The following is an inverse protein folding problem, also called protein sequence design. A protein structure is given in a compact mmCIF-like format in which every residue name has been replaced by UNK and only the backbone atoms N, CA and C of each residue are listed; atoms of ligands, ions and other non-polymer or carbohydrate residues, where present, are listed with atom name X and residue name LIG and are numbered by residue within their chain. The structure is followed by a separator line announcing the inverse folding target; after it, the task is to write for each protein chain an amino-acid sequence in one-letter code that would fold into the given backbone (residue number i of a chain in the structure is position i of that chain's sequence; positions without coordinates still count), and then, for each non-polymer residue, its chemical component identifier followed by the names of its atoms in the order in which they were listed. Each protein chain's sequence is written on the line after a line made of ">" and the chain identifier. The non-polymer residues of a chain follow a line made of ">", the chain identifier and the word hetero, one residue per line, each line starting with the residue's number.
data_IF_011592054026
#
_entry.id   IF_011592054026
#
_cell.length_a   1.000
_cell.length_b   1.000
_cell.length_c   1.000
_cell.angle_alpha   90.00
_cell.angle_beta   90.00
_cell.angle_gamma   90.00
#
_symmetry.space_group_name_H-M   'P 1'
#
loop_
_entity.id
_entity.type
_entity.pdbx_description
1 polymer ?
#
# COMPACT_ATOMS: atom_id res chain seq x y z
N UNK A 1 -59.94 70.07 -38.54
CA UNK A 1 -58.97 68.97 -39.16
C UNK A 1 -59.32 68.69 -40.56
N UNK A 2 -59.07 69.54 -41.90
CA UNK A 2 -59.26 69.30 -43.08
C UNK A 2 -58.49 70.00 -44.23
N UNK A 3 -57.24 69.80 -43.98
CA UNK A 3 -56.65 70.42 -45.27
C UNK A 3 -55.12 69.49 -45.32
N UNK A 4 -54.72 68.20 -45.49
CA UNK A 4 -53.85 67.76 -46.16
C UNK A 4 -53.90 67.13 -47.16
N UNK A 5 -55.22 66.21 -47.60
CA UNK A 5 -55.34 65.72 -48.82
C UNK A 5 -56.33 66.16 -49.72
N UNK A 6 -55.95 66.69 -50.90
CA UNK A 6 -56.60 67.03 -52.05
C UNK A 6 -57.41 65.59 -53.25
N UNK A 7 -58.42 66.55 -53.66
CA UNK A 7 -59.32 64.98 -54.14
C UNK A 7 -58.47 64.57 -55.44
N UNK A 8 -58.04 63.66 -55.79
CA UNK A 8 -57.19 63.30 -57.01
C UNK A 8 -58.03 62.27 -57.65
N UNK A 9 -58.70 62.54 -59.17
CA UNK A 9 -59.11 61.88 -60.55
C UNK A 9 -58.13 61.60 -61.30
N UNK A 10 -57.86 59.99 -61.69
CA UNK A 10 -57.08 59.25 -62.49
C UNK A 10 -58.02 58.97 -63.94
N UNK A 11 -57.92 59.33 -64.81
CA UNK A 11 -58.82 59.30 -65.95
C UNK A 11 -58.40 58.10 -66.49
N UNK A 12 -58.60 57.05 -66.79
CA UNK A 12 -58.21 56.28 -67.83
C UNK A 12 -59.46 56.34 -69.35
N UNK A 13 -58.37 56.37 -69.85
CA UNK A 13 -58.97 56.51 -71.22
C UNK A 13 -58.91 55.11 -72.01
N UNK A 14 -59.93 54.33 -72.40
CA UNK A 14 -60.56 53.57 -72.99
C UNK A 14 -61.22 54.02 -74.62
N UNK A 15 -60.55 53.63 -75.39
CA UNK A 15 -61.32 54.21 -76.68
C UNK A 15 -62.10 55.67 -76.36
N UNK A 16 -63.34 55.23 -77.26
CA UNK A 16 -64.12 56.62 -77.44
C UNK A 16 -64.53 56.90 -76.17
N UNK A 17 -64.33 56.52 -75.07
CA UNK A 17 -64.95 56.52 -73.45
C UNK A 17 -64.07 56.80 -72.64
N UNK A 18 -64.36 58.21 -71.91
CA UNK A 18 -63.14 58.53 -70.57
C UNK A 18 -63.90 58.22 -69.55
N UNK A 19 -63.60 57.38 -68.48
CA UNK A 19 -63.88 56.68 -67.60
C UNK A 19 -63.40 57.05 -66.31
N UNK A 20 -63.70 58.13 -65.23
CA UNK A 20 -62.36 58.13 -64.28
C UNK A 20 -63.20 57.52 -62.48
N UNK A 21 -61.98 57.99 -61.86
CA UNK A 21 -61.73 57.13 -60.62
C UNK A 21 -61.67 58.01 -60.00
N UNK A 22 -62.65 58.30 -58.45
CA UNK A 22 -62.90 59.27 -57.90
C UNK A 22 -62.19 59.01 -56.54
N UNK A 23 -60.55 59.36 -56.01
CA UNK A 23 -60.27 59.23 -55.12
C UNK A 23 -60.40 59.98 -54.29
N UNK A 24 -61.71 59.26 -53.18
CA UNK A 24 -61.88 60.57 -51.58
C UNK A 24 -60.80 60.69 -50.90
N UNK A 25 -60.54 61.97 -50.27
CA UNK A 25 -59.33 61.99 -49.14
C UNK A 25 -59.11 60.74 -48.53
N UNK A 26 -60.66 60.05 -47.70
CA UNK A 26 -60.68 58.86 -46.86
C UNK A 26 -60.26 57.89 -47.77
N UNK A 27 -60.99 57.33 -49.05
CA UNK A 27 -59.82 56.14 -49.82
C UNK A 27 -58.72 56.34 -50.24
N UNK A 28 -57.91 57.80 -50.38
CA UNK A 28 -56.49 57.90 -49.77
C UNK A 28 -55.84 57.33 -48.65
N UNK A 29 -56.19 57.72 -47.48
CA UNK A 29 -55.90 57.14 -46.24
C UNK A 29 -56.39 55.77 -46.51
N UNK A 30 -57.37 55.35 -46.30
CA UNK A 30 -57.16 53.90 -46.45
C UNK A 30 -56.30 52.92 -47.07
N UNK A 31 -55.95 53.40 -48.75
CA UNK A 31 -54.99 52.91 -49.25
C UNK A 31 -53.76 53.34 -48.86
N UNK A 32 -53.32 54.13 -47.91
CA UNK A 32 -51.99 54.48 -47.77
C UNK A 32 -51.90 53.87 -46.27
N UNK A 33 -52.80 53.59 -45.76
CA UNK A 33 -52.63 52.93 -44.39
C UNK A 33 -53.15 51.29 -44.34
N UNK A 34 -53.52 50.48 -45.47
CA UNK A 34 -53.55 49.26 -45.87
C UNK A 34 -51.65 49.05 -46.44
N UNK A 35 -51.08 49.49 -47.57
CA UNK A 35 -49.95 49.84 -48.10
C UNK A 35 -48.94 49.93 -46.58
N UNK A 36 -49.10 50.64 -45.64
CA UNK A 36 -48.05 51.07 -44.81
C UNK A 36 -48.34 49.27 -43.83
N UNK A 37 -49.57 49.11 -43.66
CA UNK A 37 -49.98 47.25 -42.94
C UNK A 37 -49.27 46.39 -43.19
N UNK A 38 -49.16 46.36 -44.71
CA UNK A 38 -48.29 45.36 -45.86
C UNK A 38 -47.41 45.17 -46.07
N UNK A 39 -46.52 46.32 -45.96
CA UNK A 39 -45.20 46.64 -45.86
C UNK A 39 -44.42 46.14 -44.51
N UNK A 40 -45.55 46.73 -43.15
CA UNK A 40 -44.91 46.14 -41.60
C UNK A 40 -45.33 44.53 -41.70
N UNK A 41 -46.25 44.01 -42.42
CA UNK A 41 -46.22 42.67 -42.44
C UNK A 41 -45.40 41.79 -43.03
N UNK A 42 -44.74 42.13 -44.18
CA UNK A 42 -43.49 41.64 -44.73
C UNK A 42 -42.25 42.02 -44.33
N UNK A 43 -42.04 42.72 -43.83
CA UNK A 43 -40.95 43.13 -42.55
C UNK A 43 -41.00 42.11 -41.76
N UNK A 44 -41.83 42.33 -40.91
CA UNK A 44 -42.19 41.59 -39.51
C UNK A 44 -42.12 39.92 -40.00
N UNK A 45 -42.58 39.16 -41.32
CA UNK A 45 -42.59 37.78 -41.58
C UNK A 45 -40.74 38.05 -41.77
N UNK A 46 -40.43 38.50 -42.76
CA UNK A 46 -39.36 38.09 -43.15
C UNK A 46 -37.99 38.05 -42.15
N UNK A 47 -38.31 39.10 -41.20
CA UNK A 47 -37.99 39.28 -39.68
C UNK A 47 -37.80 37.68 -38.80
N UNK A 48 -38.91 37.51 -38.78
CA UNK A 48 -38.79 35.77 -38.41
C UNK A 48 -38.76 34.67 -38.51
N UNK A 49 -38.35 34.99 -39.94
CA UNK A 49 -37.56 33.39 -40.85
C UNK A 49 -35.85 34.10 -40.86
N UNK A 50 -35.62 34.86 -40.65
CA UNK A 50 -34.15 35.04 -40.62
C UNK A 50 -34.01 34.71 -38.93
N UNK A 51 -34.46 35.42 -37.87
CA UNK A 51 -34.79 34.90 -36.66
C UNK A 51 -34.49 33.04 -36.46
N UNK A 52 -35.70 32.46 -36.81
CA UNK A 52 -35.42 31.18 -37.03
C UNK A 52 -34.28 30.17 -37.37
N UNK A 53 -33.81 30.56 -38.84
CA UNK A 53 -32.72 30.23 -39.56
C UNK A 53 -31.59 30.01 -38.73
N UNK A 54 -31.63 31.67 -38.18
CA UNK A 54 -30.08 31.76 -37.25
C UNK A 54 -30.03 30.56 -36.21
N UNK A 55 -31.37 30.71 -35.22
CA UNK A 55 -31.41 30.38 -34.02
C UNK A 55 -31.27 28.35 -34.19
N UNK A 56 -31.28 27.77 -34.80
CA UNK A 56 -31.79 26.70 -35.23
C UNK A 56 -29.88 25.94 -35.15
N UNK A 57 -29.31 27.09 -36.20
CA UNK A 57 -27.90 26.66 -36.30
C UNK A 57 -27.05 26.86 -35.30
N UNK A 58 -27.13 27.95 -34.49
CA UNK A 58 -26.78 27.46 -33.76
C UNK A 58 -26.84 26.24 -32.12
N UNK A 59 -28.04 26.54 -31.89
CA UNK A 59 -28.23 25.24 -31.15
C UNK A 59 -28.16 23.70 -31.80
N UNK A 60 -27.83 23.55 -33.14
CA UNK A 60 -27.47 22.15 -33.28
C UNK A 60 -25.80 22.10 -33.16
N UNK A 61 -24.80 23.31 -33.18
CA UNK A 61 -23.34 23.17 -33.48
C UNK A 61 -23.21 23.08 -31.78
N UNK A 62 -24.27 23.92 -31.07
CA UNK A 62 -24.26 23.74 -29.50
C UNK A 62 -24.08 22.37 -29.21
N UNK A 63 -25.31 21.86 -29.60
CA UNK A 63 -25.49 20.13 -28.98
C UNK A 63 -24.09 19.48 -29.48
N UNK A 64 -23.31 19.53 -30.60
CA UNK A 64 -22.14 18.55 -31.46
C UNK A 64 -21.33 18.86 -30.00
N UNK A 65 -20.93 20.32 -29.90
CA UNK A 65 -19.66 20.85 -29.06
C UNK A 65 -19.67 20.41 -28.05
N UNK A 66 -21.18 20.07 -27.19
CA UNK A 66 -20.83 19.45 -25.85
C UNK A 66 -21.24 18.11 -25.97
N UNK A 67 -21.83 17.09 -26.91
CA UNK A 67 -21.69 15.81 -27.29
C UNK A 67 -19.93 15.39 -27.62
N UNK A 68 -19.24 16.35 -28.42
CA UNK A 68 -18.11 16.41 -28.12
C UNK A 68 -16.94 16.51 -26.72
N UNK A 69 -17.24 17.27 -26.01
CA UNK A 69 -17.08 17.50 -24.94
C UNK A 69 -17.04 16.28 -23.86
N UNK A 70 -18.68 15.87 -23.97
CA UNK A 70 -18.59 14.78 -23.21
C UNK A 70 -17.84 13.44 -23.81
N UNK A 71 -17.76 13.04 -24.71
CA UNK A 71 -17.15 12.33 -25.26
C UNK A 71 -15.29 12.11 -25.37
N UNK A 72 -15.29 13.55 -24.78
CA UNK A 72 -13.49 13.30 -25.06
C UNK A 72 -13.64 13.50 -23.52
N UNK A 73 -14.46 13.43 -22.45
CA UNK A 73 -14.34 13.57 -20.92
C UNK A 73 -14.77 12.14 -20.67
N UNK A 74 -15.09 11.12 -21.27
CA UNK A 74 -15.27 9.72 -20.94
C UNK A 74 -14.18 8.89 -21.15
N UNK A 75 -13.64 9.60 -22.62
CA UNK A 75 -12.41 9.00 -22.82
C UNK A 75 -11.00 9.15 -22.18
N UNK A 76 -11.24 10.41 -21.45
CA UNK A 76 -10.09 10.42 -20.00
C UNK A 76 -10.34 9.97 -19.41
N UNK A 77 -11.79 9.65 -18.58
CA UNK A 77 -12.06 9.00 -17.38
C UNK A 77 -11.71 7.75 -17.84
N UNK A 78 -12.10 6.96 -18.89
CA UNK A 78 -11.78 5.59 -19.20
C UNK A 78 -10.32 5.45 -18.93
N UNK A 79 -9.32 6.71 -19.81
CA UNK A 79 -7.67 5.92 -19.42
C UNK A 79 -7.36 6.24 -17.58
N UNK A 80 -7.86 7.62 -17.31
CA UNK A 80 -7.67 7.58 -15.75
C UNK A 80 -8.36 6.26 -14.97
N UNK A 81 -9.23 5.27 -15.58
CA UNK A 81 -9.32 4.02 -15.07
C UNK A 81 -8.55 3.15 -15.12
N UNK A 82 -8.09 3.00 -16.33
CA UNK A 82 -7.59 1.66 -16.52
C UNK A 82 -5.45 2.51 -16.05
N UNK A 83 -5.05 3.74 -16.25
CA UNK A 83 -4.27 3.71 -15.35
C UNK A 83 -3.82 3.30 -14.02
N UNK A 84 -5.57 3.62 -13.28
CA UNK A 84 -5.43 3.39 -11.37
C UNK A 84 -5.68 1.70 -12.01
N UNK A 85 -6.31 1.26 -12.46
CA UNK A 85 -6.38 -0.34 -12.99
C UNK A 85 -4.47 -0.65 -13.05
N UNK A 86 -4.08 0.20 -13.55
CA UNK A 86 -2.61 -0.80 -14.34
C UNK A 86 -2.13 -0.30 -12.84
N UNK A 87 -1.92 0.86 -11.82
CA UNK A 87 -1.54 1.22 -10.84
C UNK A 87 -1.53 -0.04 -9.83
N UNK A 88 -2.86 0.02 -9.51
CA UNK A 88 -3.55 -0.80 -8.69
C UNK A 88 -2.97 -2.62 -9.07
N UNK A 89 -2.51 -2.96 -10.01
CA UNK A 89 -1.57 -4.39 -10.76
C UNK A 89 -0.44 -4.13 -10.56
N UNK A 90 0.47 -2.98 -10.29
CA UNK A 90 1.85 -2.90 -10.19
C UNK A 90 1.55 -2.46 -8.17
N UNK A 91 0.99 -2.66 -7.90
CA UNK A 91 0.96 -2.32 -6.28
C UNK A 91 0.33 -3.83 -5.43
N UNK A 92 -0.15 -4.34 -7.04
CA UNK A 92 -0.75 -6.16 -6.86
C UNK A 92 0.70 -7.08 -7.23
N UNK A 93 1.75 -6.41 -7.79
CA UNK A 93 2.85 -6.91 -8.15
C UNK A 93 3.62 -7.03 -7.35
N UNK A 94 4.04 -6.16 -6.66
CA UNK A 94 5.17 -5.44 -6.17
C UNK A 94 4.88 -6.38 -4.51
N UNK A 95 3.44 -6.25 -3.90
CA UNK A 95 2.72 -6.85 -2.78
C UNK A 95 3.21 -8.40 -3.23
N UNK A 96 3.00 -9.17 -4.23
CA UNK A 96 3.34 -10.56 -4.58
C UNK A 96 5.14 -10.76 -4.50
N UNK A 97 5.48 -9.82 -5.48
CA UNK A 97 6.96 -10.00 -5.12
C UNK A 97 7.61 -9.83 -3.70
N UNK A 98 7.33 -9.04 -2.79
CA UNK A 98 7.33 -9.25 -1.65
C UNK A 98 6.74 -10.34 -0.59
N UNK A 99 5.53 -10.82 -0.91
CA UNK A 99 5.17 -12.45 -0.47
C UNK A 99 5.69 -13.03 -1.10
N UNK A 100 6.30 -12.84 -2.29
CA UNK A 100 6.97 -14.06 -2.70
C UNK A 100 8.58 -14.14 -1.98
N UNK A 101 9.09 -12.83 -1.64
CA UNK A 101 10.41 -12.86 -0.97
C UNK A 101 10.03 -13.32 0.56
N UNK A 102 9.00 -13.16 1.04
CA UNK A 102 8.82 -13.65 2.43
C UNK A 102 8.48 -15.23 2.52
N UNK A 103 7.84 -15.76 1.17
CA UNK A 103 8.11 -17.37 1.20
C UNK A 103 9.03 -17.80 0.91
N UNK A 104 9.94 -17.24 0.04
CA UNK A 104 11.56 -17.98 0.38
C UNK A 104 12.06 -18.12 1.34
N UNK A 105 12.13 -16.95 2.14
CA UNK A 105 12.71 -16.63 3.69
C UNK A 105 12.05 -17.31 4.92
N UNK A 106 10.95 -18.03 4.59
CA UNK A 106 10.21 -19.08 5.21
C UNK A 106 10.75 -20.50 4.62
N UNK A 107 10.66 -20.51 3.75
CA UNK A 107 11.21 -21.42 2.91
C UNK A 107 12.86 -22.17 3.43
N UNK A 108 13.61 -20.48 3.51
CA UNK A 108 15.12 -20.84 4.69
C UNK A 108 14.86 -21.33 5.49
N UNK A 109 13.82 -20.48 6.64
CA UNK A 109 13.84 -20.78 7.86
C UNK A 109 13.37 -22.48 7.97
N UNK A 110 12.85 -22.92 7.29
CA UNK A 110 12.05 -24.29 7.20
C UNK A 110 13.16 -25.63 6.69
N UNK A 111 14.02 -24.90 5.87
CA UNK A 111 14.89 -25.64 5.41
C UNK A 111 16.46 -25.56 6.87
N UNK A 112 16.68 -24.31 7.31
CA UNK A 112 17.70 -23.98 8.34
C UNK A 112 16.97 -24.76 9.62
N UNK A 113 15.97 -25.07 10.33
CA UNK A 113 15.20 -26.27 10.99
C UNK A 113 15.89 -27.26 10.70
N UNK A 114 15.33 -27.73 9.58
CA UNK A 114 15.13 -29.26 9.19
C UNK A 114 16.87 -29.65 9.42
N UNK A 115 17.68 -28.78 8.45
CA UNK A 115 18.90 -28.61 8.94
C UNK A 115 19.78 -29.34 10.75
N UNK A 116 19.12 -28.26 11.46
CA UNK A 116 19.34 -28.39 12.80
C UNK A 116 19.07 -30.03 13.30
N UNK A 117 18.08 -30.40 13.36
CA UNK A 117 17.33 -31.40 13.12
C UNK A 117 18.19 -32.66 13.13
N UNK A 118 18.61 -32.59 11.79
CA UNK A 118 19.80 -33.76 11.03
C UNK A 118 20.82 -33.57 11.66
N UNK A 119 21.35 -32.46 12.33
CA UNK A 119 22.73 -32.10 12.80
C UNK A 119 22.37 -32.50 14.53
N UNK A 120 21.48 -32.26 15.01
CA UNK A 120 21.35 -32.70 16.00
C UNK A 120 20.86 -34.40 16.41
N UNK A 121 20.54 -35.46 15.47
CA UNK A 121 20.12 -36.49 15.34
C UNK A 121 21.78 -37.07 14.63
N UNK A 122 22.57 -36.50 14.35
CA UNK A 122 24.17 -36.83 14.13
C UNK A 122 24.91 -36.93 14.62
N UNK A 123 24.90 -35.36 15.71
CA UNK A 123 25.73 -35.49 17.37
C UNK A 123 25.31 -36.50 17.77
N UNK A 124 23.47 -36.84 18.13
CA UNK A 124 23.59 -38.18 19.14
C UNK A 124 24.10 -39.73 18.86
N UNK A 125 23.97 -39.57 17.28
CA UNK A 125 24.57 -41.20 16.86
C UNK A 125 26.10 -41.24 17.03
N UNK A 126 26.83 -39.62 16.70
CA UNK A 126 28.24 -39.91 16.85
C UNK A 126 28.80 -40.04 18.53
N UNK A 127 27.66 -39.60 19.40
CA UNK A 127 28.36 -39.34 21.01
C UNK A 127 28.04 -41.18 21.35
N UNK A 128 26.58 -42.03 20.89
CA UNK A 128 26.71 -43.31 20.65
C UNK A 128 27.93 -44.24 20.47
N UNK A 129 28.18 -44.12 18.54
CA UNK A 129 29.78 -44.50 18.26
C UNK A 129 30.64 -44.05 18.98
N UNK A 130 30.86 -42.63 19.75
CA UNK A 130 31.70 -42.61 20.45
C UNK A 130 31.80 -43.67 22.03
N UNK A 131 30.65 -43.87 22.55
CA UNK A 131 30.78 -44.74 23.80
C UNK A 131 31.23 -45.93 23.13
N UNK A 132 30.87 -46.25 22.00
CA UNK A 132 30.79 -47.73 21.55
C UNK A 132 32.50 -47.87 21.38
N UNK A 133 32.99 -47.36 20.82
CA UNK A 133 34.22 -47.11 20.74
C UNK A 133 35.28 -47.44 21.66
N UNK A 134 34.59 -46.14 22.81
CA UNK A 134 35.38 -46.37 23.78
C UNK A 134 35.70 -47.67 24.55
N UNK A 135 34.54 -48.15 24.62
CA UNK A 135 34.11 -49.42 25.07
C UNK A 135 34.83 -50.35 24.59
N UNK A 136 35.12 -50.43 23.16
CA UNK A 136 35.27 -51.56 23.01
C UNK A 136 37.21 -51.32 22.83
N UNK A 137 37.31 -49.95 22.93
CA UNK A 137 39.09 -49.95 23.34
C UNK A 137 39.30 -50.64 24.90
N UNK A 138 38.66 -50.32 25.41
CA UNK A 138 38.80 -50.63 27.29
C UNK A 138 38.82 -52.30 27.17
N UNK A 139 37.97 -52.79 26.16
CA UNK A 139 37.90 -54.32 26.41
C UNK A 139 39.33 -54.90 25.53
N UNK A 140 40.03 -53.78 25.07
CA UNK A 140 40.95 -54.73 24.25
C UNK A 140 42.19 -54.16 24.85
N UNK A 141 42.13 -52.85 25.77
CA UNK A 141 43.24 -52.94 26.54
C UNK A 141 42.80 -53.77 27.78
N UNK A 142 42.09 -54.61 28.19
CA UNK A 142 41.98 -55.21 29.14
C UNK A 142 42.75 -56.60 28.82
N UNK A 143 42.20 -57.07 27.72
CA UNK A 143 42.77 -58.52 26.59
C UNK A 143 44.07 -58.36 26.37
N UNK A 144 44.67 -56.60 26.29
CA UNK A 144 46.46 -56.72 26.31
C UNK A 144 46.76 -57.19 27.35
N UNK A 145 46.30 -56.84 28.48
CA UNK A 145 46.83 -56.63 30.04
C UNK A 145 46.58 -58.21 30.50
N UNK A 146 45.79 -58.79 30.68
CA UNK A 146 46.07 -60.12 30.45
C UNK A 146 46.42 -61.12 29.77
N UNK A 147 46.77 -60.73 28.21
CA UNK A 147 47.60 -61.33 27.47
C UNK A 147 49.25 -61.04 28.15
N UNK A 148 49.59 -60.08 28.52
CA UNK A 148 50.73 -59.78 29.04
C UNK A 148 50.89 -60.47 30.64
N UNK A 149 50.32 -60.68 31.17
CA UNK A 149 50.11 -61.28 32.68
C UNK A 149 50.48 -62.72 32.16
N UNK A 150 49.85 -62.97 31.57
CA UNK A 150 49.81 -64.61 30.60
C UNK A 150 51.45 -64.85 30.58
N UNK A 151 51.73 -64.11 29.72
CA UNK A 151 53.08 -64.14 29.52
C UNK A 151 54.29 -64.12 30.33
N UNK A 152 53.74 -63.57 31.27
CA UNK A 152 55.24 -63.26 32.48
C UNK A 152 54.91 -64.74 33.56
N UNK A 153 53.62 -65.37 33.21
CA UNK A 153 53.62 -66.50 33.94
C UNK A 153 53.60 -67.65 33.45
N UNK A 154 54.04 -67.37 32.07
CA UNK A 154 54.81 -68.63 31.29
C UNK A 154 56.25 -68.62 31.26
N UNK A 155 56.86 -67.46 31.11
CA UNK A 155 57.87 -66.80 31.20
C UNK A 155 58.23 -67.32 32.17
N UNK A 156 57.82 -66.71 33.77
CA UNK A 156 57.97 -67.78 35.16
C UNK A 156 58.25 -69.53 35.21
N UNK A 157 57.65 -69.33 34.79
CA UNK A 157 57.32 -71.25 35.26
C UNK A 157 57.91 -71.78 33.67
N UNK A 158 58.54 -71.06 32.39
CA UNK A 158 60.00 -71.41 31.79
C UNK A 158 61.42 -71.38 32.29
N UNK A 159 61.19 -70.72 33.39
CA UNK A 159 62.69 -70.55 34.37
C UNK A 159 62.47 -71.42 35.03
N UNK A 160 61.85 -72.23 35.52
CA UNK A 160 61.48 -73.26 36.42
C UNK A 160 62.22 -74.80 35.31
N UNK A 161 61.69 -74.91 34.08
CA UNK A 161 61.72 -76.19 33.83
C UNK A 161 62.83 -76.14 32.62
N UNK A 162 63.91 -76.91 32.60
CA UNK A 162 64.96 -76.99 31.97
C UNK A 162 64.91 -78.18 31.18
N UNK A 163 64.86 -78.50 30.03
CA UNK A 163 64.28 -79.53 29.15
C UNK A 163 63.25 -80.05 27.46
N UNK A 164 62.66 -78.77 27.40
CA UNK A 164 62.20 -78.89 26.19
C UNK A 164 61.63 -77.42 25.02
N UNK A 165 63.05 -77.91 24.26
CA UNK A 165 63.59 -76.93 23.36
C UNK A 165 62.43 -76.26 22.09
N UNK A 166 61.77 -77.96 21.38
CA UNK A 166 60.67 -77.41 20.52
C UNK A 166 59.53 -77.09 20.77
N UNK A 167 59.17 -77.56 21.62
CA UNK A 167 57.43 -77.00 22.19
C UNK A 167 57.39 -75.66 22.82
N UNK A 168 58.98 -74.92 23.16
CA UNK A 168 58.95 -73.86 23.68
C UNK A 168 59.15 -72.84 22.68
N UNK A 169 59.88 -73.41 21.65
CA UNK A 169 59.69 -71.88 19.88
C UNK A 169 58.35 -72.30 19.54
N UNK A 170 57.27 -73.34 19.70
CA UNK A 170 56.22 -73.05 18.91
C UNK A 170 55.38 -71.87 19.66
N UNK A 171 55.01 -72.32 21.39
CA UNK A 171 54.62 -71.43 22.22
C UNK A 171 55.10 -70.44 22.24
N UNK A 172 56.26 -69.44 22.14
CA UNK A 172 56.73 -68.23 21.85
C UNK A 172 56.38 -67.52 20.52
N UNK A 173 56.64 -68.27 19.59
CA UNK A 173 55.85 -67.94 18.59
C UNK A 173 54.49 -67.67 18.43
N UNK A 174 53.72 -68.52 18.81
CA UNK A 174 52.42 -68.61 18.71
C UNK A 174 51.87 -67.23 19.87
N UNK A 175 52.48 -66.64 20.72
CA UNK A 175 52.05 -65.58 21.80
C UNK A 175 52.94 -64.60 21.57
N UNK A 176 53.97 -64.71 20.65
CA UNK A 176 54.41 -63.29 19.99
C UNK A 176 53.39 -62.97 18.53
N UNK A 177 53.00 -63.59 17.89
CA UNK A 177 52.13 -63.53 17.26
C UNK A 177 50.71 -63.27 17.60
N UNK A 178 50.19 -63.73 18.64
CA UNK A 178 48.95 -62.82 19.51
C UNK A 178 49.06 -61.42 19.87
N UNK A 179 50.53 -61.18 20.06
CA UNK A 179 51.21 -60.08 21.30
C UNK A 179 50.47 -59.38 19.81
N UNK A 180 51.52 -59.41 18.07
CA UNK A 180 51.07 -58.57 17.13
C UNK A 180 49.87 -58.24 17.15
N UNK A 181 48.93 -59.16 16.98
CA UNK A 181 47.66 -58.70 16.80
C UNK A 181 46.99 -57.93 17.82
N UNK A 182 47.32 -58.14 19.33
CA UNK A 182 46.92 -57.28 19.99
C UNK A 182 47.12 -55.75 19.96
N UNK A 183 48.53 -55.66 19.74
CA UNK A 183 48.78 -54.35 19.04
C UNK A 183 48.17 -53.44 18.20
N UNK A 184 48.00 -54.50 17.57
CA UNK A 184 47.33 -54.06 16.15
C UNK A 184 46.06 -53.71 16.60
N UNK A 185 45.61 -54.35 17.47
CA UNK A 185 43.85 -53.93 17.37
C UNK A 185 43.63 -53.00 18.46
N UNK A 186 44.32 -52.82 19.62
CA UNK A 186 44.91 -51.32 20.47
C UNK A 186 44.93 -49.92 19.29
N UNK A 187 45.62 -50.34 18.71
CA UNK A 187 46.50 -48.97 17.72
C UNK A 187 44.86 -48.39 16.88
N UNK A 188 44.26 -49.39 16.18
CA UNK A 188 43.24 -49.34 15.27
C UNK A 188 42.19 -48.57 16.32
N UNK A 189 41.62 -49.54 17.88
CA UNK A 189 40.52 -48.57 18.38
C UNK A 189 40.86 -47.70 18.33
N UNK A 190 42.03 -47.27 19.27
CA UNK A 190 42.62 -46.22 19.58
C UNK A 190 42.66 -44.85 18.57
N UNK A 191 42.99 -45.57 17.37
CA UNK A 191 43.02 -44.64 16.01
C UNK A 191 41.37 -44.04 15.64
N UNK A 192 40.18 -44.93 15.75
CA UNK A 192 38.77 -44.92 15.53
C UNK A 192 38.53 -44.36 16.67
N UNK A 193 38.76 -44.15 17.49
CA UNK A 193 37.96 -43.38 18.97
C UNK A 193 38.96 -41.72 18.53
N UNK A 194 39.56 -41.88 18.21
CA UNK A 194 40.54 -40.06 17.83
C UNK A 194 39.95 -39.85 16.70
N UNK A 195 39.27 -40.31 15.32
CA UNK A 195 38.65 -40.01 14.48
C UNK A 195 37.16 -39.97 15.07
N UNK A 196 36.39 -40.32 15.79
CA UNK A 196 34.88 -40.28 16.00
C UNK A 196 35.14 -39.07 17.02
N UNK A 197 36.12 -38.48 17.60
CA UNK A 197 36.16 -37.36 18.33
C UNK A 197 36.43 -36.08 17.97
N UNK A 198 37.11 -36.28 16.86
CA UNK A 198 37.48 -35.11 15.66
C UNK A 198 36.44 -34.91 15.40
N UNK A 199 35.57 -35.97 14.51
CA UNK A 199 34.52 -35.91 13.50
C UNK A 199 33.38 -35.16 14.76
N UNK A 200 33.32 -35.40 16.08
CA UNK A 200 32.16 -34.60 16.88
C UNK A 200 32.52 -33.37 17.38
N UNK A 201 33.91 -33.52 17.48
CA UNK A 201 34.12 -31.78 17.59
C UNK A 201 33.24 -30.98 16.29
N UNK A 202 33.72 -31.44 15.02
CA UNK A 202 33.43 -30.72 14.17
C UNK A 202 31.71 -30.77 14.12
N UNK A 203 31.36 -31.41 14.64
CA UNK A 203 29.56 -31.74 14.26
C UNK A 203 29.21 -30.43 15.39
N UNK A 204 29.63 -30.44 16.88
CA UNK A 204 29.27 -29.74 18.01
C UNK A 204 29.81 -28.07 17.35
N UNK A 205 30.89 -27.71 16.65
CA UNK A 205 30.95 -26.68 16.24
C UNK A 205 30.52 -26.19 15.09
N UNK A 206 30.01 -27.05 14.74
CA UNK A 206 28.48 -27.02 13.29
C UNK A 206 27.55 -26.33 13.87
N UNK A 207 27.32 -27.18 14.98
CA UNK A 207 25.86 -26.87 15.65
C UNK A 207 25.85 -25.38 15.92
N UNK A 208 27.00 -25.00 16.94
CA UNK A 208 27.22 -23.57 17.18
C UNK A 208 27.51 -22.88 16.47
N UNK A 209 27.94 -22.73 15.13
CA UNK A 209 27.82 -21.64 14.15
C UNK A 209 26.53 -21.87 13.50
N UNK A 210 25.68 -22.83 12.96
CA UNK A 210 24.28 -22.53 12.37
C UNK A 210 23.25 -21.77 14.02
N UNK A 211 23.71 -21.99 14.84
CA UNK A 211 23.10 -21.41 16.03
C UNK A 211 22.86 -20.08 16.17
N UNK A 212 24.13 -19.78 16.13
CA UNK A 212 24.91 -18.00 15.99
C UNK A 212 23.71 -17.19 14.90
N UNK A 213 24.17 -18.19 13.84
CA UNK A 213 23.32 -17.30 12.13
C UNK A 213 22.29 -17.26 12.50
N UNK A 214 21.75 -18.60 13.52
CA UNK A 214 20.10 -18.11 13.12
C UNK A 214 19.55 -17.30 14.22
N UNK A 215 20.25 -17.10 15.15
CA UNK A 215 20.27 -16.17 16.57
C UNK A 215 19.80 -14.68 15.71
N UNK A 216 21.14 -14.38 14.74
CA UNK A 216 21.52 -13.17 14.26
C UNK A 216 20.09 -13.27 12.95
N UNK A 217 20.59 -14.26 12.32
CA UNK A 217 18.84 -13.83 11.45
C UNK A 217 17.81 -13.02 12.16
N UNK A 218 17.11 -13.52 13.00
CA UNK A 218 16.08 -13.39 14.03
C UNK A 218 15.95 -12.03 14.35
N UNK A 219 17.32 -11.70 14.69
CA UNK A 219 17.60 -10.15 15.86
C UNK A 219 17.35 -9.35 14.44
N UNK A 220 18.12 -10.06 13.29
CA UNK A 220 18.32 -8.48 11.76
C UNK A 220 16.49 -8.64 11.37
N UNK A 221 15.84 -9.66 11.60
CA UNK A 221 14.38 -9.25 11.13
C UNK A 221 13.67 -8.69 12.57
N UNK A 222 13.59 -9.21 13.77
CA UNK A 222 12.94 -8.42 15.14
C UNK A 222 13.34 -6.37 14.69
N UNK A 223 14.61 -6.40 14.72
CA UNK A 223 14.99 -4.62 14.28
C UNK A 223 14.50 -4.59 13.64
N UNK A 224 14.41 -4.96 11.71
CA UNK A 224 13.97 -4.27 10.51
C UNK A 224 12.64 -4.18 11.25
N UNK A 225 11.74 -5.10 11.68
CA UNK A 225 10.09 -4.78 12.01
C UNK A 225 10.38 -4.31 12.97
N UNK A 226 11.01 -3.47 14.49
CA UNK A 226 11.08 -2.67 15.13
C UNK A 226 10.99 -1.38 14.55
N UNK A 227 12.03 -1.09 13.83
CA UNK A 227 12.66 0.28 12.76
C UNK A 227 11.10 0.53 11.87
N UNK A 228 10.13 -0.29 11.60
CA UNK A 228 9.69 -0.40 10.29
C UNK A 228 7.84 -0.03 11.49
N UNK A 229 7.78 -0.77 12.34
CA UNK A 229 6.35 -0.48 13.19
C UNK A 229 6.35 0.42 14.48
N UNK A 230 8.17 1.09 15.14
CA UNK A 230 7.94 1.93 15.76
C UNK A 230 6.99 3.25 15.33
N UNK A 231 7.64 3.91 13.97
CA UNK A 231 7.20 4.79 14.01
C UNK A 231 5.93 5.09 13.37
N UNK A 232 5.12 3.71 12.85
CA UNK A 232 3.87 4.07 12.59
C UNK A 232 2.91 3.44 13.87
N UNK A 233 3.35 2.65 14.77
CA UNK A 233 2.37 2.70 16.19
C UNK A 233 2.46 3.87 16.70
N UNK A 234 3.42 4.72 16.83
CA UNK A 234 3.62 6.25 17.58
C UNK A 234 2.66 7.42 16.71
N UNK A 235 2.65 6.91 15.19
CA UNK A 235 1.85 8.03 14.43
C UNK A 235 0.17 7.06 14.80
N UNK A 236 -0.02 6.32 14.93
CA UNK A 236 -1.19 5.98 15.59
C UNK A 236 -1.74 6.53 17.04
N UNK A 237 -0.81 6.35 17.86
CA UNK A 237 -1.06 7.16 18.96
C UNK A 237 -1.33 8.26 18.70
N UNK A 238 -0.54 9.20 18.71
CA UNK A 238 -0.05 10.80 18.43
C UNK A 238 -2.05 11.07 17.58
N UNK A 239 -2.40 10.27 16.48
CA UNK A 239 -3.61 10.79 16.20
C UNK A 239 -4.60 10.61 17.52
N UNK A 240 -5.60 10.41 17.20
CA UNK A 240 -6.52 10.23 18.19
C UNK A 240 -7.36 9.46 17.48
N UNK A 241 -7.25 8.18 17.27
CA UNK A 241 -7.98 7.11 16.78
C UNK A 241 -7.75 5.85 17.37
N UNK A 242 -8.89 5.48 17.09
CA UNK A 242 -9.29 3.79 17.84
C UNK A 242 -8.26 2.97 17.14
N UNK A 243 -7.38 2.47 17.12
CA UNK A 243 -5.52 2.14 16.28
C UNK A 243 -7.09 0.49 16.30
N UNK A 244 -7.59 -0.35 17.30
CA UNK A 244 -7.72 -1.94 17.65
C UNK A 244 -9.30 -1.95 16.82
N UNK A 245 -9.60 -0.75 16.93
CA UNK A 245 -11.22 -0.57 15.84
C UNK A 245 -11.56 -0.51 14.47
N UNK A 246 -10.23 0.07 14.22
CA UNK A 246 -9.37 0.05 13.03
C UNK A 246 -8.81 -1.13 12.26
N UNK A 247 -7.77 -1.59 13.31
CA UNK A 247 -7.31 -2.65 12.67
C UNK A 247 -8.61 -3.99 12.34
N UNK A 248 -9.02 -3.88 13.38
CA UNK A 248 -10.48 -4.90 13.32
C UNK A 248 -11.48 -4.70 11.87
N UNK A 249 -12.07 -3.48 11.53
CA UNK A 249 -12.14 -3.06 10.43
C UNK A 249 -11.56 -3.29 8.66
N UNK A 250 -10.40 -3.27 8.99
CA UNK A 250 -9.33 -3.89 8.03
C UNK A 250 -9.45 -4.91 8.10
N UNK A 251 -9.77 -6.06 9.24
CA UNK A 251 -9.23 -7.71 8.88
C UNK A 251 -10.74 -7.96 8.39
N UNK A 252 -11.73 -7.03 8.78
CA UNK A 252 -13.54 -7.30 7.81
C UNK A 252 -13.32 -7.51 6.47
N UNK A 253 -12.53 -6.19 6.07
CA UNK A 253 -12.85 -5.54 4.74
C UNK A 253 -11.41 -6.21 3.72
N UNK A 254 -10.61 -6.96 4.50
CA UNK A 254 -9.12 -7.41 3.61
C UNK A 254 -9.43 -8.99 3.52
N UNK A 255 -10.19 -9.90 4.37
CA UNK A 255 -10.32 -10.79 4.45
C UNK A 255 -11.01 -11.45 3.17
N UNK A 256 -11.18 -10.70 1.72
CA UNK A 256 -11.24 -11.49 0.64
C UNK A 256 -9.92 -11.82 -0.22
N UNK A 257 -9.89 -12.79 -0.35
CA UNK A 257 -8.78 -13.57 -1.27
C UNK A 257 -7.51 -13.73 -0.56
N UNK A 258 -7.74 -15.37 0.20
CA UNK A 258 -6.80 -15.59 0.96
C UNK A 258 -6.83 -15.49 2.20
N UNK A 259 -7.31 -16.67 2.94
CA UNK A 259 -7.69 -16.73 4.23
C UNK A 259 -6.98 -16.27 5.19
N UNK A 260 -7.39 -16.06 6.27
CA UNK A 260 -6.57 -15.33 7.87
C UNK A 260 -4.88 -16.37 7.31
N UNK A 261 -4.41 -15.68 7.73
CA UNK A 261 -2.71 -16.06 7.89
C UNK A 261 -3.31 -16.58 9.40
N UNK A 262 -3.90 -17.70 9.10
CA UNK A 262 -4.14 -18.89 10.30
C UNK A 262 -2.52 -19.25 10.36
N UNK A 263 -1.90 -18.98 11.61
CA UNK A 263 -0.50 -18.73 11.90
C UNK A 263 0.01 -20.17 11.15
N UNK A 264 0.76 -20.10 9.83
CA UNK A 264 1.72 -21.05 10.05
C UNK A 264 2.19 -21.67 11.08
N UNK A 265 1.63 -22.74 11.67
CA UNK A 265 1.78 -23.62 12.82
C UNK A 265 3.11 -24.24 12.13
N UNK A 266 4.24 -23.68 12.63
CA UNK A 266 5.89 -23.72 12.13
C UNK A 266 5.74 -24.88 13.11
N UNK A 267 5.84 -26.14 12.89
CA UNK A 267 5.64 -27.39 14.34
C UNK A 267 7.11 -26.91 15.18
N UNK A 268 6.69 -26.55 15.98
CA UNK A 268 7.59 -26.05 16.93
C UNK A 268 8.38 -27.46 17.72
N UNK A 269 8.00 -28.57 17.29
CA UNK A 269 8.37 -29.28 17.77
C UNK A 269 10.37 -29.99 17.56
N UNK A 270 10.85 -29.01 16.42
CA UNK A 270 12.22 -29.00 16.54
C UNK A 270 12.51 -28.12 16.93
N UNK A 271 12.25 -27.02 17.73
CA UNK A 271 12.64 -25.96 18.53
C UNK A 271 13.25 -26.09 20.13
N UNK A 272 13.82 -27.43 20.26
CA UNK A 272 13.72 -27.61 21.82
C UNK A 272 14.77 -26.72 22.54
N UNK A 273 14.74 -25.59 22.16
CA UNK A 273 14.65 -24.38 23.32
C UNK A 273 13.40 -23.63 23.10
N UNK A 274 12.53 -23.39 23.92
CA UNK A 274 11.45 -23.33 24.14
C UNK A 274 11.32 -21.19 24.10
N UNK A 275 12.46 -20.51 23.41
CA UNK A 275 12.86 -19.38 23.23
C UNK A 275 12.73 -18.86 22.23
N UNK A 276 13.38 -19.33 21.19
CA UNK A 276 13.86 -19.06 19.28
C UNK A 276 12.46 -19.54 18.98
N UNK A 277 11.16 -20.40 19.47
CA UNK A 277 10.11 -20.84 18.76
C UNK A 277 8.90 -19.65 18.82
N UNK A 278 9.33 -19.04 20.16
CA UNK A 278 7.98 -17.56 20.66
C UNK A 278 8.43 -16.38 20.29
N UNK A 279 9.92 -16.06 19.70
CA UNK A 279 10.43 -15.01 19.20
C UNK A 279 9.78 -14.90 17.91
N UNK A 280 10.30 -16.09 16.78
CA UNK A 280 9.66 -16.45 15.30
C UNK A 280 8.24 -15.79 15.19
N UNK A 281 7.17 -16.58 16.44
CA UNK A 281 5.80 -16.20 16.21
C UNK A 281 5.34 -14.84 16.66
N UNK A 282 6.51 -14.17 17.74
CA UNK A 282 6.15 -12.52 17.74
C UNK A 282 6.34 -12.00 16.49
N UNK A 283 7.24 -12.28 15.83
CA UNK A 283 7.49 -11.32 14.94
C UNK A 283 7.00 -11.86 13.69
N UNK A 284 6.19 -12.95 13.31
CA UNK A 284 5.14 -12.94 12.43
C UNK A 284 3.89 -12.09 12.75
N UNK A 285 3.53 -12.33 13.85
CA UNK A 285 2.04 -11.60 14.77
C UNK A 285 2.58 -10.45 14.26
N UNK A 286 3.83 -9.49 14.39
CA UNK A 286 4.41 -7.89 14.59
C UNK A 286 4.07 -7.51 13.01
N UNK A 287 4.22 -8.63 12.01
CA UNK A 287 4.27 -8.38 11.04
C UNK A 287 2.66 -8.33 10.19
N UNK A 288 1.97 -9.39 10.61
CA UNK A 288 0.89 -9.07 10.60
C UNK A 288 -0.09 -7.87 10.61
N UNK A 289 0.65 -7.92 11.96
CA UNK A 289 -0.26 -6.47 12.69
C UNK A 289 0.34 -5.02 11.32
N UNK A 290 2.02 -4.67 11.19
CA UNK A 290 2.63 -4.07 10.59
C UNK A 290 1.40 -3.57 9.27
N UNK A 291 1.12 -5.34 8.58
CA UNK A 291 0.56 -4.84 7.29
C UNK A 291 -0.99 -4.22 7.21
N UNK A 292 -1.32 -4.72 8.53
CA UNK A 292 -3.19 -4.00 8.60
C UNK A 292 -2.98 -2.39 8.67
N UNK A 293 -1.48 -2.05 9.78
CA UNK A 293 -1.46 -0.79 10.20
C UNK A 293 -1.28 0.50 8.54
N UNK A 294 -0.52 -0.63 8.15
CA UNK A 294 -0.04 0.23 6.68
C UNK A 294 -0.99 0.79 6.27
N UNK A 295 -1.74 -0.33 6.25
CA UNK A 295 -3.18 -0.13 4.88
C UNK A 295 -4.07 0.44 5.49
N UNK A 296 -4.28 0.42 6.93
CA UNK A 296 -5.20 1.85 7.70
C UNK A 296 -4.44 3.34 7.54
N UNK A 297 -3.34 2.80 7.66
CA UNK A 297 -2.35 4.34 7.27
C UNK A 297 -2.65 4.56 5.55
N UNK A 298 -2.97 4.09 4.60
CA UNK A 298 -3.54 4.82 3.55
C UNK A 298 -4.82 5.47 3.38
N UNK A 299 -5.77 4.67 4.15
CA UNK A 299 -7.38 5.74 4.55
C UNK A 299 -7.47 6.27 5.00
N UNK A 300 -6.54 6.71 6.18
CA UNK A 300 -6.69 8.15 7.33
C UNK A 300 -6.06 9.09 6.38
N UNK A 301 -6.26 10.57 6.92
CA UNK A 301 -5.65 11.55 6.13
C UNK A 301 -4.62 12.09 6.68
N UNK A 302 -3.72 11.44 6.89
CA UNK A 302 -2.19 11.52 7.15
C UNK A 302 -1.34 12.73 6.39
N UNK A 303 -1.49 12.36 4.96
CA UNK A 303 -0.87 13.29 4.25
C UNK A 303 -1.10 14.59 4.13
N UNK A 304 0.43 14.89 3.58
CA UNK A 304 0.11 16.83 3.50
C UNK A 304 -0.28 17.11 2.21
N UNK A 305 -1.73 18.02 2.31
CA UNK A 305 -2.13 18.05 0.64
C UNK A 305 -1.12 19.36 -0.69
N UNK A 306 -0.54 19.59 0.44
CA UNK A 306 0.43 20.71 -0.41
C UNK A 306 1.53 20.11 -0.74
N UNK A 307 2.25 20.22 -1.36
CA UNK A 307 3.54 19.48 -1.52
C UNK A 307 4.39 20.59 -1.67
N UNK A 308 4.23 22.05 -2.77
CA UNK A 308 5.21 22.68 -2.89
C UNK A 308 5.65 23.69 -1.73
N UNK A 309 6.36 24.77 -1.36
CA UNK A 309 6.28 25.54 -0.56
C UNK A 309 4.92 26.01 -0.36
N UNK A 310 4.74 25.81 1.16
CA UNK A 310 3.50 26.85 1.50
C UNK A 310 3.53 27.41 3.32
N UNK A 311 2.55 28.23 3.23
CA UNK A 311 2.74 29.02 4.95
C UNK A 311 1.41 28.39 5.47
N UNK A 312 1.33 28.24 6.89
CA UNK A 312 0.13 27.85 7.56
C UNK A 312 -0.54 29.10 8.22
N UNK A 313 -1.63 29.75 7.33
CA UNK A 313 -1.77 31.07 7.79
C UNK A 313 -2.79 31.35 8.72
N UNK A 314 -3.77 29.86 9.23
CA UNK A 314 -4.49 30.11 10.16
C UNK A 314 -5.21 28.40 10.23
N UNK A 315 -5.24 28.35 12.27
CA UNK A 315 -5.51 26.98 12.37
C UNK A 315 -6.85 26.31 12.41
N UNK A 316 -7.10 25.55 13.50
CA UNK A 316 -8.58 24.87 13.27
C UNK A 316 -9.05 25.48 14.91
N UNK A 317 -10.21 25.80 15.28
CA UNK A 317 -10.58 26.68 16.48
C UNK A 317 -11.56 27.90 16.75
N UNK A 318 -12.01 28.33 17.47
CA UNK A 318 -12.81 29.43 17.50
C UNK A 318 -11.77 30.78 17.13
N UNK A 319 -11.82 31.35 16.24
CA UNK A 319 -11.08 33.03 15.91
C UNK A 319 -12.26 34.29 15.27
N UNK A 320 -11.46 35.58 15.44
CA UNK A 320 -12.42 36.42 15.26
C UNK A 320 -12.41 36.51 13.86
N UNK A 321 -14.07 36.58 13.21
CA UNK A 321 -14.55 36.27 11.95
C UNK A 321 -13.21 37.23 10.67
N UNK A 322 -12.89 36.70 9.54
CA UNK A 322 -12.28 37.48 8.85
C UNK A 322 -12.92 38.49 8.39
N UNK A 323 -13.98 39.12 7.95
CA UNK A 323 -14.86 39.82 7.56
C UNK A 323 -15.60 41.00 8.58
N UNK A 324 -15.38 40.39 10.05
CA UNK A 324 -15.86 41.56 10.89
C UNK A 324 -17.03 41.06 11.75
N UNK A 325 -17.30 39.95 11.49
CA UNK A 325 -18.90 39.55 12.03
C UNK A 325 -18.44 38.85 13.37
N UNK A 326 -17.73 39.20 14.40
CA UNK A 326 -17.92 38.82 16.14
C UNK A 326 -16.88 36.97 15.70
N UNK A 327 -16.80 36.26 16.13
CA UNK A 327 -15.98 35.10 16.43
C UNK A 327 -16.99 33.95 16.19
N UNK A 328 -15.80 33.62 14.82
CA UNK A 328 -16.62 32.32 14.43
C UNK A 328 -15.70 31.19 14.23
N UNK A 329 -15.67 29.96 14.89
CA UNK A 329 -15.12 28.31 14.68
C UNK A 329 -14.65 28.25 13.17
N UNK A 330 -13.52 27.82 12.93
CA UNK A 330 -12.93 27.33 12.20
C UNK A 330 -13.17 26.30 11.57
N UNK A 331 -13.55 25.21 10.97
CA UNK A 331 -13.59 24.20 10.82
C UNK A 331 -12.52 23.39 9.84
N UNK A 332 -11.31 24.03 9.93
CA UNK A 332 -10.37 23.76 9.48
C UNK A 332 -9.06 24.00 9.26
N UNK A 333 -8.50 23.82 8.53
CA UNK A 333 -6.74 24.67 8.61
C UNK A 333 -6.44 25.49 7.44
N UNK A 334 -6.12 26.63 7.37
CA UNK A 334 -5.73 27.60 6.24
C UNK A 334 -3.98 27.53 5.67
N UNK A 335 -3.69 27.03 4.50
CA UNK A 335 -2.33 27.21 3.73
C UNK A 335 -2.67 27.70 2.67
N UNK A 336 -1.38 28.36 2.66
CA UNK A 336 -1.12 29.83 1.90
C UNK A 336 -0.16 29.33 0.56
N UNK A 337 -0.21 29.35 -0.47
CA UNK A 337 0.93 29.17 -1.30
C UNK A 337 0.54 30.15 -2.68
N UNK A 338 1.04 30.30 -4.21
CA UNK A 338 0.71 30.71 -4.92
C UNK A 338 -0.52 30.26 -5.76
N UNK A 339 -1.47 30.98 -6.53
CA UNK A 339 -2.63 30.68 -7.68
C UNK A 339 -1.71 29.18 -7.91
N UNK A 340 -2.72 27.84 -8.26
CA UNK A 340 -2.38 27.01 -9.46
C UNK A 340 -1.55 26.10 -8.54
N UNK A 341 -1.09 26.31 -7.01
CA UNK A 341 -0.57 25.27 -6.66
C UNK A 341 -1.36 23.89 -7.06
N UNK A 342 -0.70 22.58 -7.31
CA UNK A 342 -1.21 21.55 -6.87
C UNK A 342 -1.77 20.90 -5.88
N UNK A 343 -3.15 20.79 -5.45
CA UNK A 343 -3.32 20.15 -4.54
C UNK A 343 -3.86 18.45 -4.37
N UNK A 344 -3.37 17.94 -3.16
CA UNK A 344 -3.32 16.57 -3.66
C UNK A 344 -4.42 15.73 -2.47
N UNK A 345 -4.89 14.90 -2.52
CA UNK A 345 -5.78 13.77 -1.62
C UNK A 345 -4.37 13.24 -0.43
N UNK A 346 -5.29 13.17 0.28
CA UNK A 346 -4.45 13.15 2.14
C UNK A 346 -4.59 11.74 2.44
N UNK A 347 -5.63 10.74 1.63
CA UNK A 347 -6.02 9.66 1.78
C UNK A 347 -6.51 8.78 1.04
N UNK A 348 -6.35 7.75 0.23
CA UNK A 348 -7.30 7.16 -0.09
C UNK A 348 -8.92 7.07 0.29
N UNK A 349 -9.63 7.25 -0.98
CA UNK A 349 -11.11 7.04 -0.65
C UNK A 349 -11.96 7.31 -2.07
N UNK A 350 -13.15 8.18 -1.89
CA UNK A 350 -14.14 8.52 -3.41
C UNK A 350 -14.58 10.14 -2.72
N UNK A 351 -14.59 10.19 -4.41
CA UNK A 351 -14.57 11.63 -4.33
C UNK A 351 -16.24 11.70 -3.86
N UNK A 352 -16.83 12.22 -2.73
CA UNK A 352 -18.59 12.19 -2.60
C UNK A 352 -19.18 13.77 -3.36
N UNK A 353 -18.03 14.99 -3.46
CA UNK A 353 -18.63 16.01 -4.57
C UNK A 353 -17.67 16.36 -5.08
N UNK A 354 -17.79 17.51 -6.27
CA UNK A 354 -16.84 18.18 -6.44
C UNK A 354 -17.45 18.97 -7.45
N UNK A 355 -17.67 20.43 -7.25
CA UNK A 355 -18.19 21.64 -7.28
C UNK A 355 -17.88 23.01 -6.65
N UNK A 356 -19.06 23.33 -6.83
CA UNK A 356 -19.07 25.01 -6.43
C UNK A 356 -20.53 24.91 -5.06
N UNK A 357 -19.61 25.39 -3.60
CA UNK A 357 -20.82 25.46 -2.84
C UNK A 357 -20.63 26.82 -2.13
N UNK A 358 -21.67 27.13 -1.72
CA UNK A 358 -21.66 28.59 -0.60
C UNK A 358 -20.64 28.62 0.26
N UNK A 359 -19.96 29.61 0.34
CA UNK A 359 -18.81 29.90 1.90
C UNK A 359 -17.75 29.11 0.56
N UNK A 360 -17.47 27.56 0.35
CA UNK A 360 -16.46 27.21 0.41
C UNK A 360 -15.84 27.64 -1.23
N UNK A 361 -16.72 27.89 -2.12
CA UNK A 361 -16.24 28.23 -3.24
C UNK A 361 -16.52 27.15 -3.98
N UNK A 362 -15.12 26.81 -5.45
CA UNK A 362 -14.60 25.54 -5.94
C UNK A 362 -14.41 24.63 -4.32
N UNK A 363 -14.96 23.51 -4.59
CA UNK A 363 -14.42 22.40 -3.79
C UNK A 363 -14.82 20.57 -3.90
N UNK A 364 -13.69 20.16 -3.65
CA UNK A 364 -13.76 18.43 -3.38
C UNK A 364 -14.24 18.52 -2.27
N UNK A 365 -14.68 17.51 -2.00
CA UNK A 365 -15.13 16.56 -0.87
C UNK A 365 -14.86 15.02 -1.04
N UNK A 366 -13.83 14.48 -0.37
CA UNK A 366 -13.29 12.92 -0.64
C UNK A 366 -13.76 12.14 0.69
N UNK A 367 -14.79 11.35 0.32
CA UNK A 367 -14.98 10.21 1.62
C UNK A 367 -13.97 8.83 1.65
N UNK A 368 -13.42 9.00 3.12
CA UNK A 368 -13.03 7.86 3.14
C UNK A 368 -13.18 6.84 4.35
N UNK A 369 -12.84 5.62 4.26
CA UNK A 369 -12.91 4.97 5.47
C UNK A 369 -13.03 4.91 6.90
N UNK A 370 -13.45 4.49 7.92
CA UNK A 370 -13.29 4.75 9.35
C UNK A 370 -14.13 5.64 9.45
N UNK A 371 -15.64 6.46 8.73
CA UNK A 371 -15.97 7.70 8.93
C UNK A 371 -15.23 8.67 8.44
N UNK A 372 -14.31 9.34 7.92
CA UNK A 372 -12.98 10.34 7.89
C UNK A 372 -13.19 10.50 6.20
N UNK A 373 -13.86 11.85 6.54
CA UNK A 373 -13.63 13.23 5.24
C UNK A 373 -12.78 14.05 4.75
N UNK A 374 -12.45 14.76 3.91
CA UNK A 374 -12.10 15.37 3.73
C UNK A 374 -12.17 16.42 2.81
N UNK A 375 -11.97 17.82 3.34
CA UNK A 375 -12.80 18.93 2.56
C UNK A 375 -11.62 20.03 1.63
N UNK A 376 -11.68 20.14 0.87
CA UNK A 376 -10.46 21.09 0.01
C UNK A 376 -11.02 21.80 -0.86
N UNK A 377 -11.18 23.33 -0.25
CA UNK A 377 -12.08 24.59 -0.87
C UNK A 377 -11.22 25.30 -0.96
N UNK A 378 -11.76 26.64 -1.73
CA UNK A 378 -11.14 27.82 -2.90
C UNK A 378 -10.37 27.55 -3.23
N UNK A 379 -10.69 26.12 -3.93
CA UNK A 379 -10.16 26.02 -5.08
C UNK A 379 -10.46 27.30 -6.70
N UNK A 380 -9.09 26.72 -7.47
CA UNK A 380 -9.45 27.73 -8.84
C UNK A 380 -9.87 26.40 -9.83
N UNK A 381 -9.13 25.42 -9.81
CA UNK A 381 -9.68 24.22 -10.75
C UNK A 381 -9.76 22.97 -9.76
N UNK A 382 -10.83 22.11 -10.33
CA UNK A 382 -11.14 21.01 -9.59
C UNK A 382 -10.49 20.10 -10.94
N UNK A 383 -9.88 19.25 -10.86
CA UNK A 383 -9.11 17.96 -11.59
C UNK A 383 -9.84 16.69 -11.13
N UNK A 384 -10.70 16.45 -10.38
CA UNK A 384 -11.60 15.36 -10.17
C UNK A 384 -13.27 14.95 -10.68
N UNK A 385 -14.06 14.26 -10.41
CA UNK A 385 -15.72 14.28 -10.48
C UNK A 385 -16.18 13.42 -9.56
N UNK A 386 -17.33 13.58 -9.21
CA UNK A 386 -17.75 13.09 -8.31
C UNK A 386 -18.06 11.43 -8.19
N UNK A 387 -17.93 10.75 -7.68
CA UNK A 387 -17.68 9.12 -7.32
C UNK A 387 -16.31 8.69 -8.16
N UNK A 388 -15.26 9.27 -8.44
CA UNK A 388 -13.98 9.21 -8.48
C UNK A 388 -13.28 8.82 -7.37
N UNK A 389 -12.88 7.40 -7.41
CA UNK A 389 -11.88 6.96 -6.45
C UNK A 389 -10.55 7.57 -6.74
N UNK A 390 -10.12 7.47 -5.45
CA UNK A 390 -8.55 8.81 -4.96
C UNK A 390 -7.93 7.88 -4.26
N UNK A 391 -6.44 7.74 -4.61
CA UNK A 391 -5.43 7.31 -4.04
C UNK A 391 -4.91 8.25 -3.05
N UNK A 392 -4.25 8.41 -1.55
CA UNK A 392 -3.35 8.95 -0.99
C UNK A 392 -2.27 9.58 -2.35
N UNK A 393 -2.38 10.52 -2.18
CA UNK A 393 -1.12 11.55 -2.92
C UNK A 393 -1.37 12.02 -4.56
N UNK A 394 -2.79 11.79 -5.12
CA UNK A 394 -3.29 11.95 -6.11
C UNK A 394 -3.65 13.37 -6.37
N UNK A 395 -3.16 13.73 -7.55
CA UNK A 395 -3.69 15.17 -7.54
C UNK A 395 -5.12 15.04 -7.81
N UNK A 396 -6.22 16.28 -7.00
CA UNK A 396 -7.16 16.54 -7.22
C UNK A 396 -7.60 17.58 -7.45
N UNK A 397 -6.75 19.18 -7.64
CA UNK A 397 -7.30 20.05 -8.24
C UNK A 397 -5.88 21.19 -7.54
N UNK A 398 -6.19 22.80 -7.66
CA UNK A 398 -5.25 23.87 -7.76
C UNK A 398 -5.85 24.71 -6.98
N UNK A 399 -5.00 25.28 -6.25
CA UNK A 399 -5.05 26.22 -5.12
C UNK A 399 -5.43 27.66 -5.66
N UNK A 400 -6.42 28.46 -4.98
CA UNK A 400 -7.31 29.43 -5.78
C UNK A 400 -7.63 30.75 -4.49
N UNK A 401 -8.48 30.94 -4.46
CA UNK A 401 -9.44 32.02 -4.36
C UNK A 401 -10.97 32.36 -4.54
N UNK A 402 -11.60 31.83 -4.83
CA UNK A 402 -13.16 31.05 -4.81
C UNK A 402 -13.88 31.31 -3.58
N UNK A 403 -15.09 31.59 -3.79
CA UNK A 403 -16.22 31.66 -2.92
C UNK A 403 -15.85 32.63 -1.71
N UNK A 404 -15.91 32.34 -0.30
CA UNK A 404 -15.73 33.50 0.55
C UNK A 404 -14.17 33.18 1.09
N UNK A 405 -13.21 33.55 0.54
CA UNK A 405 -11.96 33.57 0.70
C UNK A 405 -11.40 35.29 0.96
N UNK A 406 -10.23 35.14 1.55
CA UNK A 406 -9.27 36.69 1.83
C UNK A 406 -8.63 36.46 0.85
N UNK A 407 -8.26 35.81 0.06
CA UNK A 407 -6.55 35.70 -0.52
C UNK A 407 -6.33 34.61 -0.92
N UNK A 408 -5.45 34.03 -1.68
CA UNK A 408 -4.68 32.99 -2.39
C UNK A 408 -4.41 31.84 -1.11
N UNK A 409 -5.86 30.58 -1.03
CA UNK A 409 -4.89 29.59 0.62
C UNK A 409 -5.95 28.00 -0.18
N UNK A 410 -5.55 27.61 0.35
CA UNK A 410 -6.57 26.11 0.47
C UNK A 410 -6.88 26.38 1.75
N UNK A 411 -8.07 25.78 1.92
CA UNK A 411 -9.01 25.86 3.50
C UNK A 411 -8.99 24.51 3.07
N UNK A 412 -8.51 23.58 4.30
CA UNK A 412 -8.22 22.07 4.38
C UNK A 412 -9.21 21.92 6.09
N UNK A 413 -10.23 20.87 5.39
CA UNK A 413 -10.97 20.08 6.92
C UNK A 413 -10.87 18.80 6.95
N UNK A 414 -10.90 18.04 8.14
CA UNK A 414 -10.88 16.77 8.03
C UNK A 414 -12.20 16.99 9.19
N UNK A 415 -12.51 15.88 8.86
CA UNK A 415 -14.93 15.27 9.44
C UNK A 415 -14.27 14.34 9.64
N UNK A 416 -14.49 13.42 11.44
CA UNK A 416 -15.02 12.50 11.18
C UNK A 416 -16.47 11.78 11.86
N UNK A 417 -16.78 11.03 11.13
CA UNK A 417 -18.07 11.02 11.17
C UNK A 417 -19.54 12.15 11.02
N UNK A 418 -19.02 12.95 10.22
CA UNK A 418 -19.29 14.74 9.99
C UNK A 418 -18.88 15.72 10.54
N UNK A 419 -18.71 15.00 11.47
CA UNK A 419 -18.29 16.36 12.73
C UNK A 419 -16.84 17.03 12.26
N UNK A 420 -15.95 18.29 11.85
CA UNK A 420 -15.14 19.08 11.57
C UNK A 420 -13.57 18.45 13.11
N UNK A 421 -12.83 17.99 12.86
CA UNK A 421 -11.95 17.95 13.83
C UNK A 421 -10.58 18.59 13.86
N UNK A 422 -9.75 18.96 14.53
CA UNK A 422 -8.44 19.33 14.22
C UNK A 422 -7.72 18.61 13.00
N UNK A 423 -7.30 19.02 12.11
CA UNK A 423 -6.48 18.46 10.56
C UNK A 423 -5.31 18.60 11.29
N UNK A 424 -4.83 19.44 12.25
CA UNK A 424 -3.23 19.43 12.53
C UNK A 424 -2.83 18.32 13.27
N UNK A 425 -3.61 17.80 14.13
CA UNK A 425 -3.61 16.45 14.88
C UNK A 425 -3.05 15.12 14.14
N UNK A 426 -3.58 14.92 12.38
CA UNK A 426 -3.40 13.89 11.55
C UNK A 426 -1.77 14.49 10.80
N UNK A 427 -1.94 15.63 10.40
CA UNK A 427 -0.97 16.11 9.57
C UNK A 427 0.55 16.06 10.53
N UNK A 428 0.62 16.35 11.68
CA UNK A 428 1.71 16.34 12.72
C UNK A 428 1.99 14.63 13.13
N UNK A 429 0.71 13.36 13.08
CA UNK A 429 1.28 12.39 13.64
C UNK A 429 2.19 11.94 12.34
N UNK A 430 1.81 12.16 10.86
CA UNK A 430 2.47 11.45 9.99
C UNK A 430 3.69 12.31 9.61
N UNK A 431 4.42 12.90 9.99
CA UNK A 431 6.15 13.45 9.80
C UNK A 431 6.78 12.70 9.80
N UNK A 432 6.68 12.20 11.17
CA UNK A 432 8.00 11.12 11.81
C UNK A 432 8.05 9.54 10.79
N UNK A 433 7.17 9.37 10.03
CA UNK A 433 6.65 8.25 9.36
C UNK A 433 6.96 8.36 7.72
N UNK A 434 6.89 9.13 7.25
CA UNK A 434 6.53 9.16 5.62
C UNK A 434 7.77 10.32 5.14
#
# INVERSE_FOLDING_TARGET
>A
MSAVVSEKRIYIQSGPSTSYIRFTPISQLLLGSAALALVGWLAASTSIVVLDRISSRTEVNQTLVLRDAYKTRLDELAAERDQRAAEARSAQARFQVAMDQISRQQTTILQSVEERRELSNALDLMRNRLQEAVAQRDTVAASNEALLDRMNEVSKSLNQRQGADSDLTETLDAVSAALAEAVTARDTATADRADLERQLADLELRMKVNAQRQDEMVGQIEQAVAMSFGPLEKMFERSSVDVDRILAEVRRNYSGEGGPLSGVTVSTRSFDNGNDSSRLDTVLVSLGKMNEMRIAASKIPFAIPVKDSFRFTSGFGYRRDPKGAGRRMHAGLDMAAPKGTPIYATADGVVESAGTERGYGRVVRIRHEFGFETVYAHQTKLLVVKGQKVSRGDLIGAMGSTGRSTGVHLHYEVRLDGRPVNPMTYLEAAKDVF
#
